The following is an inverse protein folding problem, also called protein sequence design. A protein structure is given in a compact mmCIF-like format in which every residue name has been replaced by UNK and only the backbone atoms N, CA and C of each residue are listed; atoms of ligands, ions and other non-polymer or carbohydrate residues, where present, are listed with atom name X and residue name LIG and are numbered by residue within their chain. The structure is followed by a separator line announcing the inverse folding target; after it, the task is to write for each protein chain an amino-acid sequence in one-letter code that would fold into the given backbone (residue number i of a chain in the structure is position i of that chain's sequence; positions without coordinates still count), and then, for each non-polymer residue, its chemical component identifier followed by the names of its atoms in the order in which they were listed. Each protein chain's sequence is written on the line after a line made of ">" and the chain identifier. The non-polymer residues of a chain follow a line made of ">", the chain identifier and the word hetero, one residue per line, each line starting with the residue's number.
data_IF_347386340228
#
_entry.id   IF_347386340228
#
_cell.length_a   1.000
_cell.length_b   1.000
_cell.length_c   1.000
_cell.angle_alpha   90.00
_cell.angle_beta   90.00
_cell.angle_gamma   90.00
#
_symmetry.space_group_name_H-M   'P 1'
#
loop_
_entity.id
_entity.type
_entity.pdbx_description
1 polymer ?
#
# COMPACT_ATOMS: atom_id res chain seq x y z
N UNK A 1 14.71 8.87 -8.53
CA UNK A 1 14.85 7.20 -7.54
C UNK A 1 14.00 7.57 -6.55
N UNK A 2 13.31 6.59 -6.23
CA UNK A 2 12.18 6.00 -5.45
C UNK A 2 13.30 6.14 -4.31
N UNK A 3 13.48 7.12 -3.13
CA UNK A 3 13.62 6.75 -1.66
C UNK A 3 12.84 6.29 -0.99
N UNK A 4 13.46 4.68 -0.04
CA UNK A 4 12.49 4.16 0.65
C UNK A 4 12.53 5.23 2.00
N UNK A 5 11.06 4.89 2.80
CA UNK A 5 11.43 6.07 4.22
C UNK A 5 12.26 4.53 5.15
N UNK A 6 12.97 5.18 5.65
CA UNK A 6 13.88 4.28 6.89
C UNK A 6 12.82 4.33 7.86
N UNK A 7 12.99 3.86 9.34
CA UNK A 7 12.92 3.68 10.51
C UNK A 7 13.22 5.43 11.44
N UNK A 8 14.21 5.69 11.14
CA UNK A 8 14.47 7.38 11.47
C UNK A 8 13.80 7.98 11.19
N UNK A 9 12.90 8.14 9.78
CA UNK A 9 12.59 9.08 8.92
C UNK A 9 10.70 9.09 9.42
N UNK A 10 10.63 7.34 10.12
CA UNK A 10 9.42 7.31 10.33
C UNK A 10 9.04 7.64 11.81
N UNK A 11 9.86 7.74 12.62
CA UNK A 11 10.05 7.89 14.20
C UNK A 11 9.72 9.29 14.11
N UNK A 12 11.11 10.23 12.89
CA UNK A 12 10.38 11.64 13.06
C UNK A 12 9.05 11.71 12.80
N UNK A 13 8.50 11.35 11.86
CA UNK A 13 7.34 12.22 10.99
C UNK A 13 6.66 11.89 12.13
N UNK A 14 6.51 10.40 12.87
CA UNK A 14 5.41 10.29 13.85
C UNK A 14 5.20 11.34 14.89
N UNK A 15 6.58 11.97 15.60
CA UNK A 15 6.92 12.62 16.66
C UNK A 15 6.42 13.90 16.28
N UNK A 16 6.67 14.44 14.81
CA UNK A 16 6.45 15.78 14.23
C UNK A 16 4.62 15.59 14.46
N UNK A 17 3.84 14.72 13.94
CA UNK A 17 2.77 14.73 14.11
C UNK A 17 1.87 14.66 14.82
N UNK A 18 2.26 14.29 16.01
CA UNK A 18 2.26 13.90 17.05
C UNK A 18 1.79 15.70 17.75
N UNK A 19 2.55 16.78 17.48
CA UNK A 19 3.16 17.05 18.23
C UNK A 19 2.56 18.79 17.20
N UNK A 20 2.56 18.74 15.92
CA UNK A 20 1.81 19.87 15.12
C UNK A 20 0.68 19.26 14.64
N UNK A 21 0.05 18.18 14.78
CA UNK A 21 -0.58 17.38 13.76
C UNK A 21 -0.76 17.57 12.67
N UNK A 22 -1.94 17.70 11.49
CA UNK A 22 -1.52 17.41 10.39
C UNK A 22 -1.24 18.67 9.42
N UNK A 23 -0.48 18.99 9.85
CA UNK A 23 0.54 20.25 9.59
C UNK A 23 1.56 20.13 8.48
N UNK A 24 1.52 19.43 7.14
CA UNK A 24 1.84 18.72 6.30
C UNK A 24 2.76 20.05 6.40
N UNK A 25 2.72 20.87 5.86
CA UNK A 25 3.77 21.99 5.14
C UNK A 25 5.01 22.41 6.30
N UNK A 26 4.55 22.17 7.37
CA UNK A 26 5.34 22.67 8.65
C UNK A 26 6.03 20.83 8.72
N UNK A 27 5.53 20.04 9.03
CA UNK A 27 5.92 19.02 9.11
C UNK A 27 7.47 18.27 8.04
N UNK A 28 7.29 18.75 6.60
CA UNK A 28 7.89 18.66 5.71
C UNK A 28 8.93 19.58 5.97
N UNK A 29 8.85 21.01 6.30
CA UNK A 29 10.03 21.68 6.44
C UNK A 29 11.11 21.17 7.66
N UNK A 30 10.51 20.34 8.60
CA UNK A 30 11.01 20.35 9.78
C UNK A 30 11.67 18.74 9.63
N UNK A 31 11.21 17.61 8.48
CA UNK A 31 11.69 16.64 7.49
C UNK A 31 13.26 17.11 6.76
N UNK A 32 13.00 18.04 6.28
CA UNK A 32 13.84 18.79 5.57
C UNK A 32 14.18 17.94 3.87
N UNK A 33 14.08 16.67 4.60
CA UNK A 33 13.96 15.62 2.99
C UNK A 33 13.47 14.82 2.07
N UNK A 34 11.80 14.90 2.76
CA UNK A 34 10.87 14.77 2.27
C UNK A 34 9.32 15.94 2.58
N UNK A 35 9.10 16.14 1.15
CA UNK A 35 8.04 16.81 1.03
C UNK A 35 6.89 16.73 2.12
N UNK A 36 5.60 17.67 1.48
CA UNK A 36 4.51 17.61 2.41
C UNK A 36 3.50 16.73 2.18
N UNK A 37 3.79 15.92 0.67
CA UNK A 37 2.32 15.25 0.22
C UNK A 37 3.32 13.62 0.33
N UNK A 38 4.71 13.38 0.39
CA UNK A 38 5.60 12.30 0.72
C UNK A 38 4.64 11.95 2.25
N UNK A 39 5.06 12.96 2.86
CA UNK A 39 4.81 12.61 4.70
C UNK A 39 3.44 12.51 4.80
N UNK A 40 2.64 13.08 4.24
CA UNK A 40 1.11 12.52 4.25
C UNK A 40 0.47 11.68 3.57
N UNK A 41 1.39 10.78 2.42
CA UNK A 41 1.19 9.19 1.36
C UNK A 41 1.62 8.80 3.06
N UNK A 42 2.50 8.62 3.83
CA UNK A 42 3.61 7.89 4.37
C UNK A 42 2.21 7.53 5.53
N UNK A 43 2.11 8.70 6.06
CA UNK A 43 1.59 8.68 7.16
C UNK A 43 -0.13 7.62 7.20
N UNK A 44 -1.04 8.36 6.51
CA UNK A 44 -2.21 7.75 6.01
C UNK A 44 -1.55 6.06 5.32
N UNK A 45 -0.69 5.79 5.10
CA UNK A 45 -0.50 4.04 4.09
C UNK A 45 -0.18 3.57 4.98
N UNK A 46 0.90 4.09 5.78
CA UNK A 46 1.75 3.38 6.52
C UNK A 46 2.24 3.14 8.26
N UNK A 47 1.54 4.23 9.02
CA UNK A 47 2.24 4.64 10.33
C UNK A 47 0.86 5.20 10.89
N UNK A 48 -0.30 5.65 10.18
CA UNK A 48 -1.42 6.03 11.06
C UNK A 48 -2.09 4.89 11.88
N UNK A 49 -2.51 5.19 12.96
CA UNK A 49 -2.82 4.34 14.28
C UNK A 49 -3.87 2.93 13.32
N UNK A 50 -4.12 1.83 13.63
CA UNK A 50 -4.54 1.15 13.32
C UNK A 50 -4.21 0.70 11.79
N UNK A 51 -3.48 0.86 10.80
CA UNK A 51 -2.94 0.22 9.94
C UNK A 51 -2.01 -1.05 10.03
N UNK A 52 -2.95 -1.98 10.05
CA UNK A 52 -2.29 -2.96 9.52
C UNK A 52 -1.20 -3.45 8.85
N UNK A 53 -0.08 -3.46 8.94
CA UNK A 53 1.02 -3.76 7.57
C UNK A 53 1.74 -5.24 7.12
N UNK A 54 1.01 -6.06 8.47
CA UNK A 54 1.11 -7.27 7.89
C UNK A 54 0.56 -8.11 6.69
N UNK A 55 1.24 -9.02 6.33
CA UNK A 55 0.87 -9.57 4.91
C UNK A 55 -0.66 -9.87 4.89
N UNK A 56 -1.57 -9.90 3.71
CA UNK A 56 -2.42 -10.44 3.53
C UNK A 56 -3.12 -11.90 3.86
N UNK A 57 -3.88 -11.93 4.79
CA UNK A 57 -4.69 -13.00 4.81
C UNK A 57 -5.22 -13.75 3.96
N UNK A 58 -5.25 -15.14 4.13
CA UNK A 58 -6.27 -15.79 3.19
C UNK A 58 -7.82 -15.05 2.78
N UNK A 59 -8.71 -14.81 3.66
CA UNK A 59 -9.82 -13.94 3.95
C UNK A 59 -9.89 -12.97 3.06
N UNK A 60 -9.15 -12.21 3.32
CA UNK A 60 -8.67 -10.50 3.07
C UNK A 60 -8.27 -10.90 1.33
N UNK A 61 -7.37 -11.46 0.96
CA UNK A 61 -7.06 -11.49 -0.53
C UNK A 61 -8.41 -12.23 -1.06
N UNK A 62 -9.12 -13.38 -0.54
CA UNK A 62 -10.85 -13.79 -1.73
C UNK A 62 -11.68 -12.41 -1.37
N UNK A 63 -11.70 -11.80 -0.04
CA UNK A 63 -12.59 -10.58 -0.27
C UNK A 63 -12.29 -9.16 -1.15
N UNK A 64 -10.97 -9.04 -1.62
CA UNK A 64 -10.23 -7.89 -2.62
C UNK A 64 -10.81 -8.52 -3.74
N UNK A 65 -10.49 -10.27 -4.08
CA UNK A 65 -10.60 -10.91 -5.19
C UNK A 65 -12.69 -10.57 -5.62
N UNK A 66 -13.40 -11.31 -4.61
CA UNK A 66 -14.70 -10.85 -4.49
C UNK A 66 -15.24 -9.46 -4.72
N UNK A 67 -14.87 -8.84 -4.06
CA UNK A 67 -15.13 -7.62 -4.48
C UNK A 67 -14.53 -6.87 -6.02
N UNK A 68 -13.75 -6.71 -6.33
CA UNK A 68 -12.88 -6.38 -7.46
C UNK A 68 -14.10 -6.92 -8.60
N UNK A 69 -14.29 -8.16 -8.53
CA UNK A 69 -14.88 -9.04 -9.62
C UNK A 69 -16.28 -7.86 -9.60
N UNK A 70 -17.48 -7.80 -8.15
CA UNK A 70 -18.28 -7.17 -7.92
C UNK A 70 -18.31 -5.73 -9.10
N UNK A 71 -17.28 -4.73 -7.91
CA UNK A 71 -16.95 -3.25 -8.39
C UNK A 71 -15.92 -2.74 -9.19
N UNK A 72 -14.90 -3.22 -9.53
CA UNK A 72 -13.65 -2.94 -10.49
C UNK A 72 -13.10 -2.29 -9.62
N UNK A 73 -12.11 -1.43 -9.91
CA UNK A 73 -10.65 -0.97 -9.55
C UNK A 73 -11.37 -0.08 -8.51
N UNK A 74 -11.79 -0.28 -7.53
CA UNK A 74 -12.63 0.97 -6.23
C UNK A 74 -12.00 0.52 -5.35
N UNK A 75 -10.46 0.98 -4.92
CA UNK A 75 -9.92 0.84 -3.85
C UNK A 75 -10.31 0.73 -3.07
N UNK A 76 -10.64 2.15 -2.75
CA UNK A 76 -11.20 2.73 -1.37
C UNK A 76 -12.60 1.76 -0.94
N UNK A 77 -13.38 1.56 -1.90
CA UNK A 77 -14.55 0.70 -1.14
C UNK A 77 -13.91 -0.63 -1.04
N UNK A 78 -13.30 -1.44 -1.54
CA UNK A 78 -12.36 -2.61 -1.40
C UNK A 78 -11.79 -2.82 -0.02
N UNK A 79 -11.06 -1.76 0.33
CA UNK A 79 -10.42 -1.36 1.96
C UNK A 79 -11.16 -1.01 2.47
N UNK A 80 -12.08 -0.63 2.37
CA UNK A 80 -13.27 0.06 3.60
C UNK A 80 -13.89 -1.29 4.25
N UNK A 81 -13.60 -2.47 3.47
CA UNK A 81 -14.48 -3.73 3.80
C UNK A 81 -13.25 -4.76 4.23
N UNK A 82 -12.48 -4.06 4.72
CA UNK A 82 -11.05 -4.61 5.21
C UNK A 82 -10.30 -4.02 6.57
N UNK A 83 -10.49 -4.18 7.68
CA UNK A 83 -10.13 -3.41 8.70
C UNK A 83 -8.72 -3.36 8.96
N UNK A 84 -8.34 -2.08 9.41
CA UNK A 84 -6.86 -1.78 8.70
C UNK A 84 -6.20 -1.97 7.33
N UNK A 85 -6.82 -2.33 6.65
CA UNK A 85 -6.42 -2.11 5.22
C UNK A 85 -6.47 -1.13 4.60
N UNK A 86 -5.26 -0.63 3.93
CA UNK A 86 -5.26 0.83 3.13
C UNK A 86 -5.63 0.49 1.43
N UNK A 87 -6.31 1.60 0.80
CA UNK A 87 -6.56 0.95 -0.89
C UNK A 87 -5.15 0.82 -1.15
N UNK A 88 -4.05 1.27 -1.00
CA UNK A 88 -3.10 1.39 -1.72
C UNK A 88 -2.56 0.01 -1.17
N UNK A 89 -2.80 -0.96 -0.43
CA UNK A 89 -2.27 -2.36 0.06
C UNK A 89 -2.98 -3.40 -0.92
N UNK A 90 -4.43 -2.97 -0.85
CA UNK A 90 -5.17 -3.66 -1.64
C UNK A 90 -4.83 -3.47 -3.34
N UNK A 91 -4.70 -2.38 -3.67
CA UNK A 91 -4.41 -2.07 -5.07
C UNK A 91 -3.22 -2.62 -5.49
N UNK A 92 -2.05 -2.78 -4.47
CA UNK A 92 -0.61 -3.61 -4.60
C UNK A 92 -1.09 -4.86 -4.74
N UNK A 93 -2.06 -5.63 -3.63
CA UNK A 93 -1.96 -6.78 -3.90
C UNK A 93 -2.89 -7.49 -5.58
N UNK A 94 -3.52 -6.42 -5.83
CA UNK A 94 -4.06 -7.09 -7.07
C UNK A 94 -3.23 -7.19 -8.22
N UNK A 95 -2.56 -6.13 -8.54
CA UNK A 95 -1.33 -5.83 -9.46
C UNK A 95 -0.28 -6.61 -9.49
N UNK A 96 0.19 -7.33 -8.25
CA UNK A 96 0.80 -8.05 -7.62
C UNK A 96 1.06 -9.46 -8.12
N UNK A 97 -0.93 -10.18 -8.27
CA UNK A 97 -1.54 -11.26 -8.16
C UNK A 97 -1.56 -11.25 -9.96
N UNK A 98 -1.98 -10.48 -10.10
CA UNK A 98 -2.15 -10.25 -11.97
C UNK A 98 -0.55 -10.43 -12.80
N UNK A 99 0.31 -9.47 -12.14
CA UNK A 99 1.88 -9.82 -12.70
C UNK A 99 2.03 -11.02 -12.69
N UNK A 100 1.98 -12.01 -11.11
CA UNK A 100 2.39 -13.36 -10.90
C UNK A 100 1.65 -14.37 -11.82
N UNK A 101 0.00 -13.89 -11.95
CA UNK A 101 -0.39 -15.04 -12.92
C UNK A 101 0.19 -14.94 -14.65
N UNK A 102 0.56 -13.95 -15.03
CA UNK A 102 1.05 -13.16 -16.23
C UNK A 102 2.07 -13.95 -16.57
N UNK A 103 3.62 -13.99 -15.90
CA UNK A 103 4.34 -14.49 -15.88
C UNK A 103 4.29 -16.40 -15.98
N UNK A 104 3.33 -16.90 -15.04
CA UNK A 104 3.15 -17.97 -15.20
C UNK A 104 2.18 -18.71 -16.24
N UNK A 105 1.18 -18.00 -17.03
CA UNK A 105 0.86 -18.42 -18.32
C UNK A 105 1.99 -17.71 -19.20
N UNK A 106 3.22 -17.14 -19.23
CA UNK A 106 3.97 -17.24 -19.86
C UNK A 106 5.02 -18.49 -19.36
N UNK A 107 5.54 -18.78 -18.92
CA UNK A 107 6.01 -19.86 -18.53
C UNK A 107 5.35 -20.73 -19.19
N UNK A 108 4.44 -21.34 -18.65
CA UNK A 108 3.69 -22.87 -19.48
C UNK A 108 3.86 -22.81 -20.84
N UNK A 109 3.58 -21.57 -21.62
CA UNK A 109 3.43 -21.46 -23.19
C UNK A 109 4.44 -21.68 -23.65
N UNK A 110 5.59 -21.44 -23.07
CA UNK A 110 7.03 -21.55 -23.36
C UNK A 110 7.32 -23.08 -23.29
N UNK A 111 6.97 -23.31 -21.73
CA UNK A 111 7.31 -25.10 -21.31
C UNK A 111 6.31 -25.97 -22.58
N UNK A 112 5.61 -25.56 -23.19
CA UNK A 112 4.29 -26.39 -24.14
C UNK A 112 4.93 -26.17 -25.79
N UNK A 113 5.77 -25.09 -25.69
CA UNK A 113 6.44 -25.14 -26.85
C UNK A 113 7.40 -25.60 -27.11
N UNK A 114 8.29 -25.98 -26.30
CA UNK A 114 9.43 -26.86 -26.48
C UNK A 114 9.37 -28.67 -25.86
N UNK A 115 7.73 -29.19 -26.23
CA UNK A 115 7.38 -30.50 -25.98
C UNK A 115 6.92 -30.69 -27.55
#
# INVERSE_FOLDING_TARGET
>A
MRRYWNPQEDDLLIELYTTLGPAWGLISRNMKTRTARQCSERWYNALYPGIDNSPLDSFERNTIETMYNIYGPKWSRIASSLPGRTPRMVKSFWYQTKRAESRIRQQMSIERLLV
#
